data_IF_242808985508
#
_entry.id   IF_242808985508
#
_cell.length_a   1.000
_cell.length_b   1.000
_cell.length_c   1.000
_cell.angle_alpha   90.00
_cell.angle_beta   90.00
_cell.angle_gamma   90.00
#
_symmetry.space_group_name_H-M   'P 1'
#
loop_
_entity.id
_entity.type
_entity.pdbx_description
1 polymer ?
#
# COMPACT_ATOMS: atom_id res chain seq x y z
N UNK A 1 17.35 -8.90 7.42
CA UNK A 1 15.82 -9.33 7.88
C UNK A 1 15.31 -7.98 8.29
N UNK A 2 15.46 -7.49 9.46
CA UNK A 2 15.10 -5.62 9.42
C UNK A 2 15.27 -4.88 8.10
N UNK A 3 16.34 -5.31 7.28
CA UNK A 3 16.11 -5.44 5.62
C UNK A 3 14.66 -4.87 4.79
N UNK A 4 14.58 -5.84 5.05
CA UNK A 4 12.77 -6.44 4.37
C UNK A 4 11.90 -5.54 4.78
N UNK A 5 11.44 -5.70 6.38
CA UNK A 5 10.87 -4.88 6.95
C UNK A 5 11.10 -3.12 6.99
N UNK A 6 12.09 -2.56 6.71
CA UNK A 6 12.30 -1.53 6.73
C UNK A 6 12.20 -1.28 5.48
N UNK A 7 12.10 -1.71 4.00
CA UNK A 7 12.02 -0.91 2.98
C UNK A 7 10.71 -1.01 2.78
N UNK A 8 9.75 -2.56 3.31
CA UNK A 8 7.85 -2.02 3.82
C UNK A 8 7.74 -1.00 4.17
N UNK A 9 8.53 -0.52 5.48
CA UNK A 9 7.93 0.56 5.94
C UNK A 9 8.11 1.69 5.68
N UNK A 10 9.53 1.92 4.94
CA UNK A 10 9.74 3.21 3.94
C UNK A 10 8.65 3.24 2.27
N UNK A 11 8.35 2.51 1.89
CA UNK A 11 7.64 2.18 0.78
C UNK A 11 6.39 2.96 1.22
N UNK A 12 6.13 2.19 2.17
CA UNK A 12 3.99 2.73 2.79
C UNK A 12 4.17 3.70 3.68
N UNK A 13 5.36 4.52 3.87
CA UNK A 13 5.34 5.64 4.32
C UNK A 13 5.73 6.54 3.22
N UNK A 14 5.66 6.58 2.12
CA UNK A 14 5.80 6.87 0.75
C UNK A 14 4.54 7.12 0.15
N UNK A 15 4.03 6.12 0.30
CA UNK A 15 2.86 5.82 -0.41
C UNK A 15 1.31 6.94 0.27
N UNK A 16 1.57 6.54 2.03
CA UNK A 16 0.76 7.21 2.59
C UNK A 16 0.95 8.83 2.48
N UNK A 17 2.58 9.45 2.42
CA UNK A 17 2.82 10.78 2.10
C UNK A 17 2.22 11.53 0.39
N UNK A 18 2.21 10.72 -0.37
CA UNK A 18 1.63 10.80 -1.56
C UNK A 18 0.34 10.76 -1.48
N UNK A 19 -0.66 10.04 -0.69
CA UNK A 19 -1.73 10.19 -0.39
C UNK A 19 -2.62 11.54 -0.18
N UNK A 20 -1.26 11.44 1.38
CA UNK A 20 -1.71 13.10 2.16
C UNK A 20 -1.33 14.15 1.09
N UNK A 21 -0.92 14.58 -0.25
CA UNK A 21 -0.22 15.03 -0.58
C UNK A 21 -1.56 15.62 -1.60
N UNK A 22 -2.31 14.25 -2.13
CA UNK A 22 -3.03 14.43 -2.77
C UNK A 22 -4.72 14.91 -2.36
N UNK A 23 -4.23 14.81 -0.56
CA UNK A 23 -5.80 15.50 -0.25
C UNK A 23 -5.56 16.78 -0.22
N UNK A 24 -4.01 17.25 -0.06
CA UNK A 24 -3.77 18.76 0.35
C UNK A 24 -4.33 19.94 -0.36
N UNK A 25 -5.26 19.79 -1.41
CA UNK A 25 -5.51 21.11 -2.15
C UNK A 25 -7.00 21.20 -1.66
N UNK A 26 -7.33 21.17 0.00
CA UNK A 26 -9.13 21.14 0.24
C UNK A 26 -9.73 20.17 -0.51
N UNK A 27 -9.26 18.94 -0.74
CA UNK A 27 -9.76 17.72 -1.83
C UNK A 27 -10.19 17.01 -0.61
N UNK A 28 -11.51 16.64 -0.13
CA UNK A 28 -11.78 15.70 0.67
C UNK A 28 -12.52 14.46 0.50
N UNK A 29 -12.47 13.10 0.95
CA UNK A 29 -13.72 12.24 0.38
C UNK A 29 -13.41 11.69 -1.05
N UNK A 30 -14.02 10.66 -1.16
CA UNK A 30 -13.50 9.49 -2.12
C UNK A 30 -13.80 10.58 -3.14
N UNK A 31 -12.62 9.80 -4.24
CA UNK A 31 -12.52 10.38 -5.48
C UNK A 31 -14.09 9.72 -5.90
N UNK A 32 -14.34 10.13 -7.31
CA UNK A 32 -15.76 9.58 -8.46
C UNK A 32 -15.26 9.85 -9.65
N UNK A 33 -15.22 8.69 -10.81
CA UNK A 33 -15.33 8.95 -11.97
C UNK A 33 -16.51 10.13 -12.23
N UNK A 34 -15.67 11.13 -12.79
CA UNK A 34 -16.70 12.01 -13.38
C UNK A 34 -17.52 12.04 -14.54
N UNK A 35 -18.13 12.66 -15.72
CA UNK A 35 -18.99 12.55 -16.57
C UNK A 35 -18.07 13.31 -17.42
N UNK A 36 -18.80 12.51 -18.90
CA UNK A 36 -17.88 13.38 -20.40
C UNK A 36 -18.61 14.97 -20.70
N UNK A 37 -17.14 15.49 -20.58
CA UNK A 37 -17.02 17.24 -20.67
C UNK A 37 -17.09 16.86 -22.12
N UNK A 38 -16.98 18.11 -22.97
CA UNK A 38 -17.55 19.04 -23.88
C UNK A 38 -16.49 20.42 -23.53
N UNK A 39 -15.51 20.94 -24.01
CA UNK A 39 -14.59 21.76 -23.89
C UNK A 39 -14.05 22.67 -25.02
N UNK A 40 -14.00 24.02 -25.00
CA UNK A 40 -13.58 25.01 -26.38
C UNK A 40 -14.17 24.58 -27.76
N UNK A 41 -15.61 24.39 -27.60
CA UNK A 41 -16.40 24.13 -28.83
C UNK A 41 -16.15 23.34 -30.25
N UNK A 42 -14.46 23.01 -29.99
CA UNK A 42 -14.36 21.48 -30.33
C UNK A 42 -14.62 20.25 -29.68
N UNK A 43 -15.26 19.09 -31.07
CA UNK A 43 -15.62 17.82 -30.24
C UNK A 43 -14.58 16.65 -29.17
N UNK A 44 -13.89 18.13 -28.24
CA UNK A 44 -12.84 16.90 -27.43
C UNK A 44 -13.82 16.15 -26.28
N UNK A 45 -13.46 15.37 -26.24
CA UNK A 45 -14.47 14.54 -24.95
C UNK A 45 -13.08 13.93 -23.97
N UNK A 46 -13.82 14.42 -22.84
CA UNK A 46 -13.22 14.01 -21.58
C UNK A 46 -13.68 13.48 -20.44
N UNK A 47 -12.93 12.15 -20.29
CA UNK A 47 -13.25 11.93 -18.33
C UNK A 47 -12.50 12.65 -17.27
N UNK A 48 -13.34 12.57 -16.11
CA UNK A 48 -13.17 13.14 -15.52
C UNK A 48 -12.34 12.74 -13.48
N UNK A 49 -11.23 12.81 -12.55
CA UNK A 49 -11.55 12.76 -11.60
C UNK A 49 -12.25 13.77 -10.57
N UNK A 50 -13.45 13.25 -9.83
CA UNK A 50 -14.09 14.22 -8.86
C UNK A 50 -13.32 14.08 -7.44
N UNK A 51 -13.31 15.23 -7.09
CA UNK A 51 -13.42 15.28 -5.73
C UNK A 51 -13.84 16.35 -4.54
N UNK A 52 -14.27 16.34 -3.96
CA UNK A 52 -15.33 17.28 -3.13
C UNK A 52 -14.46 18.54 -2.15
N UNK A 53 -14.53 19.45 -2.54
CA UNK A 53 -13.92 20.52 -1.17
C UNK A 53 -14.80 21.22 -0.75
N UNK A 54 -14.99 22.29 0.47
CA UNK A 54 -15.58 23.13 1.19
C UNK A 54 -16.62 24.26 0.17
N UNK A 55 -16.19 24.11 -1.20
CA UNK A 55 -16.38 24.93 -2.30
C UNK A 55 -17.08 24.09 -2.92
N UNK A 56 -17.26 23.12 -3.12
CA UNK A 56 -18.14 21.87 -3.92
C UNK A 56 -17.10 21.23 -4.59
N UNK A 57 -17.90 20.37 -5.53
CA UNK A 57 -16.95 19.51 -6.50
C UNK A 57 -15.89 20.37 -7.25
N UNK A 58 -14.72 19.47 -7.50
CA UNK A 58 -13.38 19.86 -8.35
C UNK A 58 -13.25 19.15 -8.80
N UNK A 59 -12.64 19.19 -10.21
CA UNK A 59 -11.76 18.60 -11.35
C UNK A 59 -10.67 18.16 -10.83
N UNK A 60 -10.06 16.65 -10.12
CA UNK A 60 -8.45 16.67 -9.69
C UNK A 60 -8.04 16.46 -11.40
N UNK A 61 -8.74 15.74 -12.10
CA UNK A 61 -7.97 14.85 -13.41
C UNK A 61 -8.67 15.02 -14.23
N UNK A 62 -7.91 15.38 -15.37
CA UNK A 62 -8.91 15.38 -16.91
C UNK A 62 -8.16 14.53 -17.36
N UNK A 63 -8.96 13.24 -18.37
CA UNK A 63 -8.57 12.58 -19.56
C UNK A 63 -9.01 12.82 -20.37
N UNK A 64 -8.10 12.80 -21.46
CA UNK A 64 -8.32 13.24 -22.46
C UNK A 64 -9.21 11.98 -23.39
N UNK A 65 -9.99 11.97 -24.89
CA UNK A 65 -11.03 10.77 -24.92
C UNK A 65 -11.55 10.25 -24.37
N UNK A 66 -12.11 9.21 -24.49
CA UNK A 66 -13.54 8.32 -24.42
C UNK A 66 -13.04 7.26 -23.03
N UNK A 67 -12.06 7.95 -22.16
CA UNK A 67 -11.78 6.87 -21.46
C UNK A 67 -12.17 6.61 -19.81
N UNK A 68 -13.51 6.50 -19.56
CA UNK A 68 -14.00 6.28 -18.40
C UNK A 68 -13.62 5.23 -17.77
N UNK A 69 -13.05 4.09 -18.32
CA UNK A 69 -12.29 3.03 -17.61
C UNK A 69 -11.36 3.76 -16.74
N UNK A 70 -10.48 4.13 -17.21
CA UNK A 70 -8.96 4.74 -16.53
C UNK A 70 -9.32 5.35 -15.59
N UNK A 71 -10.61 6.61 -15.53
CA UNK A 71 -11.19 7.41 -14.68
C UNK A 71 -11.60 6.47 -13.66
N UNK A 72 -12.47 5.80 -13.65
CA UNK A 72 -12.79 4.60 -13.07
C UNK A 72 -11.99 4.13 -12.69
N UNK A 73 -10.76 3.73 -12.79
CA UNK A 73 -9.66 2.90 -12.28
C UNK A 73 -9.00 4.15 -11.01
N UNK A 74 -8.71 5.18 -11.41
CA UNK A 74 -8.19 6.28 -10.88
C UNK A 74 -8.95 6.29 -9.23
N UNK A 75 -9.89 6.81 -9.82
CA UNK A 75 -10.90 7.06 -8.37
C UNK A 75 -11.23 5.92 -7.75
N UNK A 76 -11.17 4.81 -8.06
CA UNK A 76 -11.16 3.80 -7.34
C UNK A 76 -9.54 3.43 -6.47
N UNK A 77 -8.24 4.39 -6.99
CA UNK A 77 -7.19 4.69 -5.87
C UNK A 77 -6.68 5.60 -5.58
N UNK A 78 -8.48 6.34 -5.72
CA UNK A 78 -8.25 7.83 -5.02
C UNK A 78 -7.33 7.79 -3.10
N UNK A 79 -6.97 8.74 -2.72
CA UNK A 79 -6.16 8.94 -1.38
C UNK A 79 -6.90 8.26 -0.79
N UNK A 80 -7.55 8.54 0.36
CA UNK A 80 -8.85 7.97 1.26
C UNK A 80 -8.31 6.42 1.16
N UNK A 81 -8.64 5.73 -0.30
CA UNK A 81 -8.34 4.14 -0.17
C UNK A 81 -7.04 3.72 0.07
N UNK A 82 -5.72 4.44 -0.60
CA UNK A 82 -4.58 4.19 -0.83
C UNK A 82 -4.60 4.59 0.87
N UNK A 83 -4.46 5.17 1.71
CA UNK A 83 -4.23 4.99 2.94
C UNK A 83 -4.65 4.52 4.28
N UNK A 84 -5.96 3.49 3.83
CA UNK A 84 -6.71 2.31 4.38
C UNK A 84 -5.46 1.43 3.97
N UNK A 85 -5.32 1.27 2.71
CA UNK A 85 -4.47 0.06 2.33
C UNK A 85 -2.88 -0.02 2.97
N UNK A 86 -2.49 1.37 2.97
CA UNK A 86 -1.32 1.56 4.16
C UNK A 86 -1.60 0.87 5.64
N UNK A 87 -2.52 1.48 5.86
CA UNK A 87 -2.49 1.24 7.19
C UNK A 87 -2.97 -0.15 7.61
N UNK A 88 -3.57 -0.82 7.28
CA UNK A 88 -3.94 -2.25 6.99
C UNK A 88 -2.44 -2.97 6.88
N UNK A 89 -1.58 -2.64 5.98
CA UNK A 89 -0.39 -3.38 5.82
C UNK A 89 0.80 -3.23 6.81
N UNK A 90 0.36 -2.34 6.97
CA UNK A 90 1.01 -1.64 8.69
C UNK A 90 0.61 -2.57 9.58
N UNK A 91 0.04 -2.37 9.82
CA UNK A 91 -0.92 -3.85 11.45
C UNK A 91 -1.14 -5.20 10.62
N UNK A 92 -0.36 -5.48 9.78
CA UNK A 92 0.04 -7.19 9.24
C UNK A 92 1.25 -7.12 9.50
N UNK A 93 1.99 -5.87 9.40
CA UNK A 93 4.02 -6.07 9.55
C UNK A 93 3.63 -6.38 10.80
N UNK A 94 3.07 -5.22 11.88
CA UNK A 94 3.21 -5.52 13.09
C UNK A 94 2.71 -6.64 14.14
N UNK A 95 2.11 -6.94 13.24
CA UNK A 95 1.08 -9.18 13.66
C UNK A 95 2.35 -9.71 13.40
N UNK A 96 3.26 -9.76 12.13
CA UNK A 96 4.07 -10.67 12.12
C UNK A 96 5.62 -9.94 12.17
N UNK A 97 5.26 -9.33 13.72
CA UNK A 97 6.82 -8.62 14.20
C UNK A 97 7.45 -9.25 14.71
N UNK A 98 8.79 -9.03 15.30
CA UNK A 98 9.58 -9.89 15.87
C UNK A 98 8.88 -10.38 17.05
N UNK A 99 9.26 -11.68 17.64
CA UNK A 99 8.96 -12.02 19.17
C UNK A 99 10.70 -13.04 19.70
N UNK A 100 10.88 -12.80 20.66
CA UNK A 100 12.31 -13.42 21.37
C UNK A 100 11.99 -14.13 21.97
N UNK A 101 12.17 -15.66 21.80
CA UNK A 101 12.22 -16.49 22.70
C UNK A 101 13.68 -17.37 23.01
N UNK A 102 12.91 -17.97 24.29
CA UNK A 102 14.42 -19.09 24.44
C UNK A 102 13.80 -20.02 23.94
N UNK A 103 14.44 -21.17 23.05
CA UNK A 103 14.53 -22.20 22.18
C UNK A 103 15.50 -23.34 23.13
N UNK A 104 14.20 -23.77 23.96
CA UNK A 104 14.18 -24.94 25.12
C UNK A 104 15.25 -26.35 24.20
N UNK A 105 16.19 -26.52 24.74
CA UNK A 105 16.93 -27.49 23.79
C UNK A 105 18.33 -28.11 24.33
N UNK A 106 18.86 -28.69 24.04
CA UNK A 106 20.67 -29.07 24.77
C UNK A 106 21.41 -27.59 24.07
N UNK A 107 20.58 -26.93 23.20
CA UNK A 107 21.67 -25.70 23.00
C UNK A 107 20.85 -24.72 23.64
N UNK A 108 21.27 -23.86 24.60
CA UNK A 108 20.52 -22.80 25.30
C UNK A 108 20.85 -21.40 24.21
N UNK A 109 19.91 -21.12 23.93
CA UNK A 109 19.83 -19.36 23.47
C UNK A 109 19.01 -19.38 22.99
N UNK A 110 18.39 -17.57 22.84
CA UNK A 110 17.18 -17.02 22.34
C UNK A 110 17.22 -16.77 20.60
N UNK A 111 16.32 -16.76 20.12
CA UNK A 111 15.84 -16.96 18.57
C UNK A 111 15.00 -15.53 18.70
N UNK A 112 15.51 -15.01 17.60
CA UNK A 112 13.86 -14.06 17.00
C UNK A 112 13.25 -14.45 15.92
N UNK A 113 11.73 -14.93 16.33
CA UNK A 113 10.67 -15.33 15.29
C UNK A 113 9.76 -14.42 15.30
N UNK A 114 9.12 -14.70 14.15
CA UNK A 114 7.84 -14.43 13.87
C UNK A 114 6.75 -14.55 14.80
N UNK A 115 5.93 -13.35 15.30
CA UNK A 115 5.43 -13.79 16.48
C UNK A 115 3.91 -14.95 15.89
N UNK A 116 3.76 -14.08 15.04
CA UNK A 116 2.00 -14.47 14.13
C UNK A 116 2.08 -16.66 13.48
N UNK A 117 3.88 -16.68 13.04
CA UNK A 117 3.87 -17.83 12.13
C UNK A 117 4.14 -18.96 12.83
N UNK A 118 4.39 -18.90 13.97
CA UNK A 118 4.27 -19.98 14.81
C UNK A 118 3.16 -21.31 14.76
N UNK A 119 3.85 -22.41 14.42
CA UNK A 119 3.28 -23.58 14.80
C UNK A 119 3.01 -24.02 16.68
N UNK A 120 2.33 -24.34 17.23
CA UNK A 120 2.43 -24.85 18.96
C UNK A 120 3.04 -25.75 19.03
N UNK A 121 3.20 -26.54 18.18
CA UNK A 121 3.90 -28.11 18.30
C UNK A 121 5.61 -28.04 17.90
N UNK A 122 6.37 -26.70 17.91
CA UNK A 122 7.71 -26.50 17.90
C UNK A 122 8.58 -27.42 16.61
N UNK A 123 7.47 -27.35 15.36
CA UNK A 123 8.67 -27.68 14.01
C UNK A 123 8.94 -27.22 13.16
N UNK A 124 7.93 -25.98 12.91
CA UNK A 124 7.95 -25.05 12.10
C UNK A 124 7.84 -23.41 12.89
N UNK A 125 8.80 -22.46 13.41
CA UNK A 125 8.54 -21.66 13.68
C UNK A 125 9.74 -20.51 12.28
N UNK A 126 9.24 -19.61 11.41
CA UNK A 126 9.64 -19.18 10.34
C UNK A 126 10.35 -18.10 11.33
N UNK A 127 11.94 -17.71 11.04
CA UNK A 127 12.86 -16.34 11.62
C UNK A 127 11.96 -15.30 10.91
N UNK A 128 12.34 -14.49 12.19
CA UNK A 128 11.63 -12.88 11.96
C UNK A 128 11.64 -12.62 10.53
N UNK A 129 10.95 -12.13 9.40
CA UNK A 129 11.34 -11.26 8.37
C UNK A 129 11.69 -11.98 7.59
N UNK A 130 11.77 -13.51 7.42
CA UNK A 130 11.34 -14.60 6.58
C UNK A 130 10.13 -14.99 6.24
N UNK A 131 8.96 -14.46 7.20
CA UNK A 131 7.60 -15.50 6.73
C UNK A 131 6.85 -15.60 5.41
N UNK A 132 5.87 -16.14 4.80
CA UNK A 132 5.55 -15.94 3.36
C UNK A 132 4.41 -14.92 3.58
N UNK A 133 4.19 -14.80 4.60
CA UNK A 133 3.35 -12.93 4.36
C UNK A 133 3.73 -11.70 4.12
N UNK A 134 5.10 -11.56 5.23
CA UNK A 134 5.91 -10.26 4.37
C UNK A 134 6.26 -10.18 3.37
N UNK A 135 7.23 -11.38 2.82
CA UNK A 135 7.78 -11.69 1.51
C UNK A 135 6.33 -11.51 0.45
N UNK A 136 5.65 -11.57 0.55
CA UNK A 136 4.25 -11.70 -0.18
C UNK A 136 3.65 -9.97 -0.40
N UNK A 137 3.69 -9.25 0.53
CA UNK A 137 3.23 -7.82 0.81
C UNK A 137 4.92 -7.07 -0.11
N UNK A 138 5.65 -7.61 -0.33
CA UNK A 138 6.85 -6.95 -0.81
C UNK A 138 6.86 -7.00 -2.43
N UNK A 139 5.69 -7.76 -2.89
CA UNK A 139 5.62 -8.34 -4.26
C UNK A 139 5.10 -6.87 -5.16
N UNK A 140 4.12 -5.93 -4.35
CA UNK A 140 3.91 -5.33 -4.52
C UNK A 140 5.19 -4.09 -5.18
N UNK A 141 6.16 -4.40 -4.99
CA UNK A 141 7.60 -3.32 -4.88
C UNK A 141 8.39 -4.38 -5.60
N UNK A 142 8.21 -4.73 -6.50
CA UNK A 142 8.89 -5.93 -7.12
C UNK A 142 9.76 -5.39 -8.28
N UNK A 143 9.36 -4.46 -8.71
CA UNK A 143 9.91 -3.36 -9.73
C UNK A 143 10.35 -2.30 -9.17
N UNK A 144 10.93 -2.05 -7.95
CA UNK A 144 11.44 -0.88 -7.14
C UNK A 144 12.86 -1.14 -7.12
N UNK A 145 13.60 -0.48 -7.56
CA UNK A 145 15.61 -0.18 -7.64
C UNK A 145 16.11 -1.29 -6.38
N UNK A 146 15.35 -0.25 -5.24
CA UNK A 146 15.68 -0.75 -4.05
C UNK A 146 15.61 -2.62 -3.58
N UNK A 147 14.39 -3.54 -4.63
CA UNK A 147 13.85 -4.25 -4.25
C UNK A 147 15.21 -5.58 -4.18
N UNK A 148 15.42 -6.36 -3.43
CA UNK A 148 16.14 -6.95 -3.86
C UNK A 148 15.49 -8.77 -4.09
N UNK A 149 15.94 -9.51 -5.13
CA UNK A 149 15.38 -10.39 -5.96
C UNK A 149 15.16 -11.73 -4.58
N UNK A 150 16.06 -12.00 -3.23
CA UNK A 150 15.93 -12.56 -2.19
C UNK A 150 14.59 -12.57 -1.58
N UNK A 151 14.13 -11.39 -1.90
CA UNK A 151 12.80 -11.16 -0.83
C UNK A 151 11.84 -11.75 -1.50
N UNK A 152 11.83 -12.47 -2.74
CA UNK A 152 10.45 -13.11 -2.72
C UNK A 152 10.68 -14.57 -2.69
N UNK A 153 9.28 -15.06 -2.26
CA UNK A 153 8.83 -15.88 -1.95
C UNK A 153 9.44 -17.15 -2.23
#
# INVERSE_FOLDING_TARGET
>A
MDDLIAFLRARLNEEDSAAMLAEGYGLHGPWQPGQRMWIDGEAKYYHSVLSWSQHGAAHVILIHGDNGTVAAHIARFGPDRVRREVCAKRQIIDEHGPETRDVGGWQRGTETICRTCRYDDGLDTYPYGRCPTIRLLALAYADHPDYRQEWRP
#
